data_IF_721282177561
#
_entry.id   IF_721282177561
#
_cell.length_a   1.000
_cell.length_b   1.000
_cell.length_c   1.000
_cell.angle_alpha   90.00
_cell.angle_beta   90.00
_cell.angle_gamma   90.00
#
_symmetry.space_group_name_H-M   'P 1'
#
loop_
_entity.id
_entity.type
_entity.pdbx_description
1 polymer ?
#
# COMPACT_ATOMS: atom_id res chain seq x y z
N UNK A 1 -15.93 13.22 -11.22
CA UNK A 1 -16.42 13.31 -12.51
C UNK A 1 -14.88 12.18 -12.50
N UNK A 2 -14.66 10.94 -12.18
CA UNK A 2 -12.86 10.91 -12.32
C UNK A 2 -13.32 10.10 -14.40
N UNK A 3 -12.87 10.63 -15.18
CA UNK A 3 -12.19 10.09 -16.29
C UNK A 3 -11.48 9.85 -16.50
N UNK A 4 -10.73 8.56 -15.79
CA UNK A 4 -9.47 8.11 -15.75
C UNK A 4 -9.86 6.57 -17.23
N UNK A 5 -9.88 7.13 -18.10
CA UNK A 5 -10.02 6.03 -19.04
C UNK A 5 -8.67 5.99 -19.96
N UNK A 6 -7.42 6.17 -19.74
CA UNK A 6 -6.48 6.10 -20.43
C UNK A 6 -5.75 4.71 -20.95
N UNK A 7 -6.83 3.59 -21.41
CA UNK A 7 -6.34 2.76 -21.68
C UNK A 7 -5.08 2.15 -22.77
N UNK A 8 -4.05 1.34 -21.82
CA UNK A 8 -2.86 1.07 -22.71
C UNK A 8 -2.84 0.42 -23.92
N UNK A 9 -4.36 0.01 -24.55
CA UNK A 9 -4.78 -0.63 -25.99
C UNK A 9 -5.18 0.73 -26.78
N UNK A 10 -4.93 2.22 -26.59
CA UNK A 10 -5.13 2.82 -27.68
C UNK A 10 -3.49 3.72 -28.38
N UNK A 11 -2.78 2.96 -27.70
CA UNK A 11 -1.26 3.51 -27.41
C UNK A 11 -0.67 3.14 -28.93
N UNK A 12 -0.17 3.70 -30.19
CA UNK A 12 0.49 3.54 -31.28
C UNK A 12 2.07 2.71 -30.28
N UNK A 13 2.73 1.65 -31.56
CA UNK A 13 3.73 1.48 -31.12
C UNK A 13 4.98 2.05 -30.70
N UNK A 14 5.25 3.45 -31.33
CA UNK A 14 5.95 4.31 -31.37
C UNK A 14 5.78 5.35 -29.35
N UNK A 15 4.11 5.38 -29.31
CA UNK A 15 3.40 6.24 -27.95
C UNK A 15 3.91 5.07 -27.02
N UNK A 16 3.44 3.55 -27.00
CA UNK A 16 4.33 2.70 -25.91
C UNK A 16 5.55 2.28 -25.79
N UNK A 17 6.66 2.90 -26.92
CA UNK A 17 8.31 3.17 -26.64
C UNK A 17 8.82 4.16 -26.15
N UNK A 18 8.10 5.56 -26.61
CA UNK A 18 8.19 6.64 -25.78
C UNK A 18 7.90 6.17 -24.65
N UNK A 19 6.25 5.80 -23.94
CA UNK A 19 6.17 5.86 -22.66
C UNK A 19 6.77 4.97 -22.16
N UNK A 20 7.80 3.88 -22.22
CA UNK A 20 8.57 2.97 -21.78
C UNK A 20 10.23 3.70 -21.27
N UNK A 21 10.50 4.51 -22.24
CA UNK A 21 11.42 5.25 -22.01
C UNK A 21 11.23 6.36 -21.25
N UNK A 22 10.50 6.94 -21.07
CA UNK A 22 10.40 8.08 -20.12
C UNK A 22 9.77 7.83 -18.80
N UNK A 23 9.48 6.70 -18.31
CA UNK A 23 9.27 5.95 -17.05
C UNK A 23 7.38 6.47 -16.82
N UNK A 24 6.67 7.31 -17.80
CA UNK A 24 5.33 7.80 -17.59
C UNK A 24 4.36 6.66 -16.81
N UNK A 25 4.42 5.87 -16.87
CA UNK A 25 4.09 4.25 -16.24
C UNK A 25 3.62 4.49 -15.14
N UNK A 26 5.01 5.15 -14.59
CA UNK A 26 4.95 4.67 -12.74
C UNK A 26 4.22 6.20 -12.41
N UNK A 27 4.40 7.10 -12.78
CA UNK A 27 3.85 8.50 -12.65
C UNK A 27 2.32 8.97 -13.09
N UNK A 28 2.19 7.61 -14.16
CA UNK A 28 0.38 8.13 -14.12
C UNK A 28 -0.63 6.85 -13.51
N UNK A 29 -0.24 5.67 -12.84
CA UNK A 29 -0.62 5.31 -12.13
C UNK A 29 -0.68 5.23 -10.33
N UNK A 30 -1.98 5.92 -9.81
CA UNK A 30 -1.87 5.79 -8.27
C UNK A 30 -1.09 4.91 -7.49
N UNK A 31 -0.29 5.69 -6.48
CA UNK A 31 0.26 4.21 -5.60
C UNK A 31 -0.54 4.61 -4.66
N UNK A 32 -0.70 3.13 -3.59
CA UNK A 32 -1.23 3.64 -2.19
C UNK A 32 -0.11 2.59 -1.14
N UNK A 33 -0.05 3.17 -0.28
CA UNK A 33 0.42 2.55 1.16
C UNK A 33 -0.32 1.65 1.76
N UNK A 34 -0.25 0.37 1.91
CA UNK A 34 -1.20 -0.02 2.52
C UNK A 34 -0.74 -0.23 4.39
N UNK A 35 -1.46 0.25 5.21
CA UNK A 35 -0.50 0.04 6.51
C UNK A 35 -1.56 -0.66 7.70
N UNK A 36 -1.58 -1.19 8.34
CA UNK A 36 -2.62 -1.97 9.39
C UNK A 36 -1.61 -2.76 10.33
N UNK A 37 -2.56 -2.95 11.44
CA UNK A 37 -2.08 -4.10 12.69
C UNK A 37 -1.25 -5.70 11.67
N UNK A 38 -0.49 -6.35 12.99
CA UNK A 38 -0.41 -7.72 12.22
C UNK A 38 -1.57 -8.05 12.57
N UNK A 39 -1.64 -9.08 11.12
CA UNK A 39 -2.93 -9.74 10.88
C UNK A 39 -4.22 -8.89 10.63
N UNK A 40 -4.16 -7.72 10.29
CA UNK A 40 -5.31 -6.79 9.51
C UNK A 40 -6.21 -7.27 8.35
N UNK A 41 -4.83 -8.36 7.49
CA UNK A 41 -5.74 -8.75 6.38
C UNK A 41 -5.28 -7.82 5.16
N UNK A 42 -4.41 -6.86 5.18
CA UNK A 42 -3.87 -5.89 4.36
C UNK A 42 -3.30 -6.91 3.22
N UNK A 43 -2.76 -8.31 2.87
CA UNK A 43 -2.11 -8.84 2.12
C UNK A 43 -3.52 -9.62 1.37
N UNK A 44 -4.40 -9.90 2.27
CA UNK A 44 -5.78 -10.74 1.90
C UNK A 44 -6.27 -9.29 1.07
N UNK A 45 -7.06 -8.19 1.75
CA UNK A 45 -7.62 -7.57 1.18
C UNK A 45 -7.41 -6.81 -0.37
N UNK A 46 -6.00 -7.02 -0.79
CA UNK A 46 -5.44 -6.50 -1.94
C UNK A 46 -5.29 -8.01 -2.66
N UNK A 47 -4.80 -9.02 -2.52
CA UNK A 47 -5.17 -10.31 -3.27
C UNK A 47 -6.52 -10.48 -3.24
N UNK A 48 -7.52 -10.38 -2.99
CA UNK A 48 -9.28 -10.63 -3.22
C UNK A 48 -9.69 -9.34 -3.56
N UNK A 49 -9.14 -8.01 -3.93
CA UNK A 49 -10.05 -7.11 -4.68
C UNK A 49 -10.58 -7.13 -5.72
N UNK A 50 -10.27 -8.08 -6.34
CA UNK A 50 -10.88 -8.78 -7.90
C UNK A 50 -9.87 -7.45 -8.85
N UNK A 51 -8.51 -7.10 -8.61
CA UNK A 51 -8.03 -6.27 -9.67
C UNK A 51 -7.18 -7.21 -10.30
N UNK A 52 -7.06 -6.94 -11.31
CA UNK A 52 -6.01 -8.07 -12.02
C UNK A 52 -4.23 -7.46 -11.94
N UNK A 53 -3.96 -8.36 -11.96
CA UNK A 53 -2.01 -8.35 -10.99
C UNK A 53 -1.01 -8.55 -12.59
N UNK A 54 -0.57 -7.74 -12.70
CA UNK A 54 0.14 -7.57 -14.43
C UNK A 54 1.43 -8.75 -14.21
N UNK A 55 1.99 -8.75 -12.60
CA UNK A 55 2.97 -9.83 -12.61
C UNK A 55 2.40 -11.76 -12.63
N UNK A 56 1.01 -11.59 -12.10
CA UNK A 56 0.76 -13.07 -11.54
C UNK A 56 0.33 -13.44 -13.06
N UNK A 57 -0.04 -12.76 -13.67
CA UNK A 57 -0.40 -13.10 -15.56
C UNK A 57 0.81 -13.78 -16.26
N UNK A 58 1.97 -13.17 -15.48
CA UNK A 58 3.25 -12.75 -16.42
C UNK A 58 3.99 -14.39 -15.96
N UNK A 59 3.81 -14.67 -14.91
CA UNK A 59 4.59 -15.47 -14.37
C UNK A 59 3.90 -17.36 -14.21
N UNK A 60 2.53 -16.96 -14.22
CA UNK A 60 1.55 -18.39 -14.11
C UNK A 60 1.28 -18.37 -12.40
N UNK A 61 1.83 -17.54 -11.92
CA UNK A 61 1.57 -17.48 -10.29
C UNK A 61 -0.16 -17.62 -10.28
N UNK A 62 -0.76 -18.50 -10.50
CA UNK A 62 -2.17 -18.33 -9.58
C UNK A 62 -2.06 -17.79 -8.43
N UNK A 63 -2.85 -16.88 -7.78
CA UNK A 63 -3.57 -15.77 -6.84
C UNK A 63 -3.34 -16.46 -5.72
N UNK A 64 -2.79 -17.62 -5.61
CA UNK A 64 -2.90 -18.08 -4.49
C UNK A 64 -1.42 -17.39 -3.38
N UNK A 65 -1.90 -15.81 -2.94
CA UNK A 65 -1.56 -15.35 -2.06
C UNK A 65 -0.92 -16.35 -0.99
N UNK A 66 0.53 -16.18 -0.58
CA UNK A 66 1.30 -16.89 0.32
C UNK A 66 0.52 -16.17 1.31
N UNK A 67 -0.16 -16.64 2.64
CA UNK A 67 -0.84 -15.47 3.73
C UNK A 67 0.07 -15.48 4.90
N UNK A 68 1.40 -15.61 4.55
CA UNK A 68 2.42 -15.65 5.70
C UNK A 68 2.59 -14.05 5.53
N UNK A 69 2.82 -13.67 7.14
CA UNK A 69 3.17 -12.12 7.54
C UNK A 69 4.23 -11.59 6.42
N UNK A 70 3.79 -10.29 6.01
CA UNK A 70 4.75 -9.42 5.26
C UNK A 70 6.49 -9.34 6.22
N UNK A 71 6.99 -9.59 5.82
CA UNK A 71 8.29 -9.50 6.56
C UNK A 71 8.30 -7.97 6.90
N UNK A 72 9.03 -7.59 5.04
CA UNK A 72 9.44 -6.03 4.93
C UNK A 72 8.21 -5.16 4.28
N UNK A 73 8.45 -5.59 2.90
CA UNK A 73 6.66 -5.31 1.92
C UNK A 73 6.72 -5.09 0.83
N UNK A 74 5.80 -5.51 0.07
CA UNK A 74 5.43 -6.04 -0.82
C UNK A 74 5.13 -5.46 -2.18
N UNK A 75 5.24 -5.56 -3.14
CA UNK A 75 4.70 -4.50 -4.49
C UNK A 75 3.81 -5.21 -5.09
N UNK A 76 2.35 -4.65 -5.26
CA UNK A 76 1.00 -5.25 -6.27
C UNK A 76 0.82 -4.54 -7.24
N UNK A 77 1.75 -4.81 -8.10
CA UNK A 77 1.14 -3.83 -9.23
C UNK A 77 -0.04 -4.25 -10.09
N UNK A 78 -1.05 -3.69 -9.69
CA UNK A 78 -2.31 -4.01 -10.72
C UNK A 78 -2.85 -3.40 -11.85
N UNK A 79 -3.58 -3.25 -12.82
CA UNK A 79 -3.77 -2.69 -14.03
C UNK A 79 -3.89 -1.41 -14.14
N UNK A 80 -4.88 -1.17 -12.66
CA UNK A 80 -5.05 0.43 -12.65
C UNK A 80 -4.27 1.47 -11.35
N UNK A 81 -3.44 0.42 -10.50
CA UNK A 81 -2.82 0.85 -9.20
C UNK A 81 -1.64 0.63 -9.22
N UNK A 82 -0.88 0.78 -8.07
CA UNK A 82 0.33 0.05 -7.50
C UNK A 82 -0.47 0.01 -5.84
N UNK A 83 0.32 -0.98 -5.10
CA UNK A 83 0.22 -0.97 -3.81
C UNK A 83 1.03 -1.43 -2.88
N UNK A 84 1.78 -0.81 -1.67
CA UNK A 84 3.02 -1.28 -1.33
C UNK A 84 2.03 -1.73 0.08
N UNK A 85 2.22 -3.45 0.43
CA UNK A 85 2.14 -3.53 1.32
C UNK A 85 3.31 -3.71 2.26
N UNK A 86 3.15 -3.06 3.53
CA UNK A 86 3.67 -2.94 4.42
C UNK A 86 3.80 -3.99 5.45
N UNK A 87 4.65 -4.08 6.26
CA UNK A 87 4.50 -5.44 7.48
C UNK A 87 3.70 -4.44 8.18
N UNK A 88 2.99 -5.24 9.47
CA UNK A 88 2.29 -5.22 10.35
C UNK A 88 2.88 -4.54 11.75
N UNK A 89 4.69 -4.98 11.56
CA UNK A 89 5.16 -4.05 12.93
C UNK A 89 5.62 -2.48 12.56
N UNK A 90 5.50 -1.79 11.00
CA UNK A 90 5.51 -0.75 10.76
C UNK A 90 4.85 0.58 11.71
N UNK A 91 3.97 -0.15 12.60
CA UNK A 91 2.78 0.47 13.47
C UNK A 91 3.80 0.28 14.94
N UNK A 92 4.10 -0.43 14.97
CA UNK A 92 5.14 -0.74 16.32
C UNK A 92 5.72 0.53 16.81
N UNK A 93 5.40 1.92 17.57
CA UNK A 93 6.70 2.79 17.93
C UNK A 93 7.94 2.01 18.66
N UNK A 94 7.82 0.66 19.04
CA UNK A 94 9.28 0.22 20.10
C UNK A 94 9.74 -1.12 18.98
N UNK A 95 8.73 -1.78 18.20
CA UNK A 95 8.76 -2.84 17.24
C UNK A 95 9.71 -3.19 16.27
N UNK A 96 9.66 -1.54 15.26
CA UNK A 96 10.90 -1.68 14.05
C UNK A 96 12.85 -1.90 14.35
N UNK A 97 13.18 -1.87 16.06
CA UNK A 97 14.23 -1.49 15.24
C UNK A 97 15.39 -0.58 14.63
N UNK A 98 16.46 -0.36 15.02
CA UNK A 98 16.68 0.46 14.07
C UNK A 98 17.07 -0.12 12.41
N UNK A 99 17.12 -1.30 11.71
CA UNK A 99 17.38 -1.95 10.82
C UNK A 99 15.60 -1.94 10.36
N UNK A 100 14.60 -2.08 10.90
CA UNK A 100 13.37 -1.74 10.01
C UNK A 100 13.29 -0.23 10.29
N UNK A 101 13.42 0.42 10.99
CA UNK A 101 13.49 2.10 10.04
C UNK A 101 14.13 2.43 9.00
N UNK A 102 15.56 1.62 9.33
CA UNK A 102 16.14 1.97 7.84
C UNK A 102 15.87 1.25 6.78
N UNK A 103 14.94 0.49 6.97
CA UNK A 103 14.34 -0.38 5.57
C UNK A 103 12.97 0.74 4.89
N UNK A 104 12.38 1.11 6.33
CA UNK A 104 11.28 1.82 6.00
C UNK A 104 11.40 3.17 5.09
N UNK A 105 13.14 3.85 5.71
CA UNK A 105 13.19 5.25 5.44
C UNK A 105 13.79 5.09 3.95
N UNK A 106 14.46 3.50 3.82
CA UNK A 106 15.04 3.33 2.36
C UNK A 106 13.91 3.41 1.24
N UNK A 107 13.10 2.67 1.69
CA UNK A 107 11.38 2.72 0.81
C UNK A 107 10.77 4.02 0.38
N UNK A 108 10.99 5.01 1.42
CA UNK A 108 10.47 6.21 0.81
C UNK A 108 11.09 7.10 0.54
N UNK A 109 12.76 6.77 0.33
CA UNK A 109 13.52 7.01 -0.18
C UNK A 109 13.39 7.23 -1.62
N UNK A 110 13.04 5.94 -1.91
CA UNK A 110 13.27 5.29 -3.62
C UNK A 110 11.66 5.81 -4.03
N UNK A 111 10.95 5.53 -3.42
CA UNK A 111 9.43 6.21 -4.07
C UNK A 111 9.45 7.19 -3.90
N UNK A 112 10.51 8.40 -3.33
CA UNK A 112 10.59 9.76 -3.68
C UNK A 112 11.41 10.16 -4.74
N UNK A 113 12.33 9.36 -4.99
CA UNK A 113 13.47 9.48 -6.09
C UNK A 113 12.90 8.82 -7.44
N UNK A 114 11.44 8.05 -7.53
CA UNK A 114 10.96 7.57 -8.71
C UNK A 114 9.59 8.38 -9.58
N UNK A 115 9.24 8.57 -7.98
CA UNK A 115 7.56 9.37 -8.30
C UNK A 115 7.99 10.96 -7.31
N UNK A 116 8.28 11.76 -8.14
CA UNK A 116 8.77 13.28 -8.20
C UNK A 116 7.68 13.95 -6.91
N UNK A 117 6.42 13.84 -7.40
CA UNK A 117 5.01 14.17 -6.67
C UNK A 117 3.81 13.90 -7.26
N UNK A 118 3.06 13.44 -6.02
CA UNK A 118 2.98 13.24 -4.59
C UNK A 118 3.79 12.80 -4.18
N UNK A 119 4.47 11.42 -4.61
CA UNK A 119 5.39 10.26 -4.01
C UNK A 119 4.33 9.29 -4.25
N UNK A 120 3.10 9.28 -3.18
CA UNK A 120 2.30 8.30 -3.23
C UNK A 120 0.37 8.69 -3.19
N UNK A 121 0.17 8.47 -3.34
CA UNK A 121 -1.70 9.31 -3.93
C UNK A 121 -2.45 8.55 -2.87
N UNK A 122 -2.29 8.26 -1.67
CA UNK A 122 -2.98 7.81 -0.60
C UNK A 122 -2.31 6.73 0.47
N UNK A 123 -3.11 6.82 1.42
CA UNK A 123 -2.70 5.33 2.47
C UNK A 123 -3.78 5.00 2.54
N UNK A 124 -3.77 3.21 2.42
CA UNK A 124 -5.12 2.32 2.97
C UNK A 124 -5.13 2.02 4.40
N UNK A 125 -5.55 2.18 5.46
CA UNK A 125 -6.01 1.76 6.49
C UNK A 125 -6.84 0.89 6.99
N UNK A 126 -5.81 -0.25 7.01
CA UNK A 126 -6.43 -1.95 7.19
C UNK A 126 -6.72 -1.99 8.90
N UNK A 127 -7.92 -2.09 9.16
CA UNK A 127 -8.07 -2.14 10.62
C UNK A 127 -8.67 -3.84 10.73
N UNK A 128 -8.86 -4.63 12.07
CA UNK A 128 -9.58 -6.15 11.79
C UNK A 128 -10.64 -5.53 12.61
N UNK A 129 -11.94 -6.01 12.57
CA UNK A 129 -13.20 -5.81 13.08
C UNK A 129 -13.17 -6.81 14.26
N UNK A 130 -12.87 -8.03 14.33
CA UNK A 130 -12.61 -8.72 15.48
C UNK A 130 -11.95 -8.00 16.48
N UNK A 131 -10.86 -7.50 16.21
CA UNK A 131 -10.01 -6.75 17.11
C UNK A 131 -10.38 -5.79 17.47
N UNK A 132 -11.27 -4.90 16.46
CA UNK A 132 -12.40 -3.77 17.00
C UNK A 132 -12.68 -3.68 18.47
N UNK A 133 -13.49 -5.13 17.93
CA UNK A 133 -15.07 -5.30 18.80
C UNK A 133 -14.30 -5.37 20.58
N UNK A 134 -13.13 -5.99 20.16
CA UNK A 134 -12.46 -7.41 21.25
C UNK A 134 -11.56 -6.43 22.47
N UNK A 135 -10.75 -5.41 21.59
CA UNK A 135 -9.60 -4.89 22.20
C UNK A 135 -10.24 -3.99 23.36
N UNK A 136 -10.02 -3.64 24.57
CA UNK A 136 -9.80 -2.83 25.57
C UNK A 136 -9.35 -1.16 24.93
N UNK A 137 -9.92 -0.18 25.81
CA UNK A 137 -10.20 0.72 25.29
C UNK A 137 -8.28 1.74 25.47
N UNK A 138 -7.44 1.14 26.64
CA UNK A 138 -6.37 1.18 26.58
C UNK A 138 -5.78 0.70 25.03
N UNK A 139 -5.54 -0.84 24.52
CA UNK A 139 -5.48 -1.42 23.64
C UNK A 139 -5.44 -0.13 22.21
N UNK A 140 -7.09 -0.18 21.74
CA UNK A 140 -7.11 0.77 20.92
C UNK A 140 -6.26 2.01 21.19
N UNK A 141 -6.77 2.77 22.18
CA UNK A 141 -6.04 4.32 22.33
C UNK A 141 -4.32 4.07 21.92
N UNK A 142 -3.58 2.63 22.06
CA UNK A 142 -2.50 2.87 21.74
C UNK A 142 -1.85 2.77 20.46
N UNK A 143 -2.95 1.63 19.53
CA UNK A 143 -2.85 1.59 18.47
C UNK A 143 -3.39 3.08 17.67
N UNK A 144 -4.26 3.80 18.11
CA UNK A 144 -4.75 4.79 17.85
C UNK A 144 -3.50 6.05 17.45
N UNK A 145 -3.00 6.08 18.84
CA UNK A 145 -1.53 6.75 18.73
C UNK A 145 -0.28 6.81 17.85
N UNK A 146 -0.22 5.48 17.98
CA UNK A 146 0.96 4.76 17.04
C UNK A 146 0.33 4.98 15.34
N UNK A 147 -0.49 4.94 15.17
CA UNK A 147 -1.09 5.38 13.82
C UNK A 147 -0.56 6.80 13.50
N UNK A 148 -1.56 7.97 14.79
CA UNK A 148 -1.52 9.09 14.44
C UNK A 148 0.30 9.39 14.43
N UNK A 149 0.74 8.85 15.17
CA UNK A 149 2.78 9.29 14.58
C UNK A 149 3.13 9.08 12.86
N UNK A 150 2.30 7.65 12.72
CA UNK A 150 2.94 6.96 11.25
C UNK A 150 2.86 7.95 10.12
N UNK A 151 1.40 8.30 10.29
CA UNK A 151 0.05 9.12 9.38
C UNK A 151 1.11 10.82 9.40
N UNK A 152 1.76 11.24 10.74
CA UNK A 152 2.52 12.36 10.64
C UNK A 152 3.66 12.47 9.81
N UNK A 153 4.19 10.95 10.44
CA UNK A 153 5.46 10.41 9.95
C UNK A 153 5.37 11.23 7.97
N UNK A 154 4.13 10.16 7.67
CA UNK A 154 4.80 9.66 6.35
C UNK A 154 3.91 11.24 4.96
N UNK A 155 2.89 11.92 6.17
CA UNK A 155 2.91 13.05 5.70
C UNK A 155 3.74 14.24 5.35
N UNK A 156 4.81 13.67 6.35
CA UNK A 156 5.99 14.51 6.42
C UNK A 156 7.00 14.48 5.16
N UNK A 157 7.42 13.29 5.24
CA UNK A 157 7.98 12.59 4.15
C UNK A 157 7.38 13.05 2.56
N UNK A 158 6.36 12.75 2.31
CA UNK A 158 6.34 13.04 1.23
C UNK A 158 5.62 14.44 0.62
N UNK A 159 5.44 14.80 2.13
CA UNK A 159 4.88 16.77 1.43
C UNK A 159 3.49 16.96 0.98
N UNK A 160 2.72 16.09 1.68
CA UNK A 160 1.20 16.04 1.48
C UNK A 160 0.60 15.99 2.00
N UNK A 161 -1.03 16.40 1.83
CA UNK A 161 -2.03 16.03 2.63
C UNK A 161 -2.72 14.89 1.79
N UNK A 162 -2.00 13.62 2.18
CA UNK A 162 -2.46 12.17 1.80
C UNK A 162 -4.00 11.66 2.15
N UNK A 163 -4.59 11.47 1.24
CA UNK A 163 -6.34 10.87 1.61
C UNK A 163 -5.89 9.65 2.22
N UNK A 164 -6.58 9.51 3.75
CA UNK A 164 -6.70 8.02 4.33
C UNK A 164 -7.64 7.58 4.28
N UNK A 165 -7.85 6.23 3.71
CA UNK A 165 -8.96 5.34 3.69
C UNK A 165 -8.74 4.13 4.41
N UNK A 166 -9.99 4.22 5.51
CA UNK A 166 -9.87 3.35 5.92
C UNK A 166 -10.72 2.48 5.62
N UNK A 167 -10.27 0.43 5.98
CA UNK A 167 -11.00 -0.55 5.97
C UNK A 167 -10.79 -1.24 6.67
N UNK A 168 -12.14 -1.81 6.77
CA UNK A 168 -12.37 -2.64 7.79
C UNK A 168 -12.58 -4.08 7.24
N UNK A 169 -11.58 -5.13 7.61
CA UNK A 169 -11.58 -6.37 7.81
C UNK A 169 -12.39 -7.70 8.24
N UNK A 170 -12.59 -8.60 7.83
CA UNK A 170 -13.68 -9.71 8.99
C UNK A 170 -14.83 -9.72 9.29
N UNK A 171 -15.32 -8.58 8.13
CA UNK A 171 -16.45 -8.71 8.80
C UNK A 171 -17.65 -9.64 8.49
N UNK A 172 -17.60 -10.60 7.51
CA UNK A 172 -18.04 -11.75 7.68
C UNK A 172 -17.95 -12.61 8.78
N UNK A 173 -16.89 -12.53 9.72
CA UNK A 173 -16.59 -13.10 10.88
C UNK A 173 -16.89 -12.58 12.14
N UNK A 174 -18.11 -11.78 12.06
CA UNK A 174 -18.91 -11.10 13.48
C UNK A 174 -20.15 -12.03 13.42
#
# INVERSE_FOLDING_TARGET
>A
TLQYVGTAKQRTPWQRFKYRLTRRYVSEKPWFLVIGPPGSGKTSLIGESGERFLLAEHYGLQQTVDVGPTQDCNWWLAENSVYVDTSGEWLQLNGLGEEGARARDTLFKLIRRHRRHPGIDGIMLCLDARWLLHASLTERKSVADALRVRLLEMASWFRSELPVYLTISHLDQL
#
